data_IF_409063205041
#
_entry.id   IF_409063205041
#
_cell.length_a   1.000
_cell.length_b   1.000
_cell.length_c   1.000
_cell.angle_alpha   90.00
_cell.angle_beta   90.00
_cell.angle_gamma   90.00
#
_symmetry.space_group_name_H-M   'P 1'
#
loop_
_entity.id
_entity.type
_entity.pdbx_description
1 polymer ?
#
# COMPACT_ATOMS: atom_id res chain seq x y z
N UNK A 1 -8.56 6.44 -6.65
CA UNK A 1 -8.31 5.42 -5.43
C UNK A 1 -7.58 4.23 -5.99
N UNK A 2 -5.93 4.22 -5.61
CA UNK A 2 -5.82 2.73 -5.56
C UNK A 2 -5.56 1.80 -4.97
N UNK A 3 -5.94 1.13 -4.69
CA UNK A 3 -5.99 -0.29 -3.64
C UNK A 3 -4.93 -1.27 -4.29
N UNK A 4 -3.69 -1.25 -2.79
CA UNK A 4 -2.94 -2.08 -2.62
C UNK A 4 -2.72 -3.07 -1.53
N UNK A 5 -2.36 -4.35 -1.58
CA UNK A 5 -2.05 -5.56 -0.32
C UNK A 5 -0.64 -5.35 0.02
N UNK A 6 -0.75 -5.00 1.30
CA UNK A 6 0.38 -5.11 2.05
C UNK A 6 1.33 -6.52 2.54
N UNK A 7 1.36 -7.07 1.43
CA UNK A 7 2.40 -8.72 1.71
C UNK A 7 3.20 -9.16 0.74
N UNK A 8 3.73 -10.20 1.25
CA UNK A 8 4.46 -10.76 0.52
C UNK A 8 3.73 -12.69 -0.29
N UNK A 9 3.05 -12.71 0.32
CA UNK A 9 1.99 -14.28 0.73
C UNK A 9 1.22 -13.83 -1.03
N UNK A 10 1.96 -14.73 -1.92
CA UNK A 10 1.73 -14.66 -3.38
C UNK A 10 0.11 -15.65 -3.56
N UNK A 11 0.14 -16.54 -3.06
CA UNK A 11 -1.45 -16.95 -3.17
C UNK A 11 -2.61 -16.27 -2.52
N UNK A 12 -2.43 -15.37 -1.35
CA UNK A 12 -3.54 -14.29 -0.93
C UNK A 12 -3.70 -13.43 -2.15
N UNK A 13 -2.71 -12.64 -2.71
CA UNK A 13 -2.65 -11.96 -3.82
C UNK A 13 -3.73 -12.59 -4.70
N UNK A 14 -3.27 -13.66 -5.09
CA UNK A 14 -3.98 -14.56 -6.12
C UNK A 14 -5.76 -14.10 -5.93
N UNK A 15 -5.83 -15.20 -4.76
CA UNK A 15 -6.85 -15.24 -4.32
C UNK A 15 -7.85 -13.85 -4.17
N UNK A 16 -7.48 -12.52 -3.85
CA UNK A 16 -8.07 -11.44 -3.54
C UNK A 16 -7.89 -10.43 -4.92
N UNK A 17 -7.30 -10.47 -5.90
CA UNK A 17 -7.08 -9.78 -6.93
C UNK A 17 -8.06 -10.54 -7.68
N UNK A 18 -8.56 -11.27 -7.85
CA UNK A 18 -10.07 -11.65 -8.24
C UNK A 18 -11.28 -11.31 -7.76
N UNK A 19 -10.91 -10.57 -6.59
CA UNK A 19 -12.55 -9.94 -5.57
C UNK A 19 -12.18 -9.09 -5.60
N UNK A 20 -11.04 -8.01 -5.44
CA UNK A 20 -10.67 -6.38 -5.02
C UNK A 20 -10.25 -6.00 -6.77
N UNK A 21 -10.25 -4.93 -6.82
CA UNK A 21 -9.76 -3.85 -7.94
C UNK A 21 -8.34 -3.59 -7.40
N UNK A 22 -7.04 -4.23 -7.32
CA UNK A 22 -6.17 -4.38 -7.10
C UNK A 22 -5.43 -3.41 -7.99
N UNK A 23 -4.60 -1.82 -6.95
CA UNK A 23 -3.81 -1.42 -8.01
C UNK A 23 -1.92 -2.16 -7.94
N UNK A 24 -2.22 -2.99 -7.32
CA UNK A 24 -0.63 -3.63 -7.27
C UNK A 24 -0.65 -4.16 -5.45
N UNK A 25 0.56 -4.38 -5.15
CA UNK A 25 1.27 -5.21 -3.70
C UNK A 25 2.73 -4.08 -3.33
N UNK A 26 2.24 -3.96 -2.17
CA UNK A 26 3.38 -3.26 -1.36
C UNK A 26 4.25 -3.98 -0.56
N UNK A 27 5.72 -4.14 -0.43
CA UNK A 27 6.16 -4.81 0.14
C UNK A 27 7.21 -3.91 1.38
N UNK A 28 7.66 -4.67 2.29
CA UNK A 28 8.75 -4.22 3.30
C UNK A 28 9.58 -5.35 3.56
N UNK A 29 10.77 -4.56 4.47
CA UNK A 29 11.49 -5.78 4.62
C UNK A 29 10.84 -6.88 5.71
N UNK A 30 10.57 -6.71 6.74
CA UNK A 30 9.85 -7.50 8.18
C UNK A 30 8.90 -8.13 7.12
N UNK A 31 7.69 -7.84 5.75
CA UNK A 31 7.35 -8.56 4.88
C UNK A 31 7.90 -9.56 4.56
N UNK A 32 9.12 -9.43 4.03
CA UNK A 32 9.79 -10.15 3.27
C UNK A 32 9.95 -11.10 3.92
N UNK A 33 10.82 -10.87 5.18
CA UNK A 33 11.63 -11.69 6.06
C UNK A 33 10.66 -12.60 6.77
N UNK A 34 9.25 -12.41 6.89
CA UNK A 34 8.13 -13.06 7.20
C UNK A 34 7.66 -14.40 6.90
N UNK A 35 7.86 -13.85 5.35
CA UNK A 35 7.53 -15.16 4.42
C UNK A 35 8.83 -16.08 4.16
N UNK A 36 10.18 -15.86 4.55
CA UNK A 36 11.31 -16.80 4.30
C UNK A 36 11.95 -16.87 3.08
N UNK A 37 11.11 -16.29 2.36
CA UNK A 37 11.33 -16.45 0.57
C UNK A 37 12.47 -15.23 0.27
N UNK A 38 13.14 -15.21 -0.29
CA UNK A 38 13.84 -14.06 -0.65
C UNK A 38 13.48 -12.87 -2.14
N UNK A 39 13.58 -11.54 -1.54
CA UNK A 39 12.72 -10.80 -2.51
C UNK A 39 12.70 -10.49 -3.91
N UNK A 40 14.03 -11.51 -4.43
CA UNK A 40 14.06 -11.95 -5.65
C UNK A 40 13.43 -13.05 -6.41
N UNK A 41 13.42 -13.52 -5.77
CA UNK A 41 12.20 -15.06 -5.95
C UNK A 41 10.81 -14.38 -5.61
N UNK A 42 10.59 -13.52 -4.91
CA UNK A 42 9.41 -13.25 -4.59
C UNK A 42 8.70 -12.61 -5.05
N UNK A 43 8.89 -11.22 -5.41
CA UNK A 43 8.82 -9.94 -6.51
C UNK A 43 8.32 -10.53 -8.23
N UNK A 44 8.61 -11.35 -8.65
CA UNK A 44 8.28 -12.28 -10.51
C UNK A 44 6.93 -12.77 -9.94
N UNK A 45 6.85 -13.40 -9.00
CA UNK A 45 5.77 -13.87 -8.70
C UNK A 45 4.27 -13.39 -7.99
N UNK A 46 4.62 -12.21 -6.99
CA UNK A 46 3.22 -11.12 -6.88
C UNK A 46 3.30 -10.58 -8.35
N UNK A 47 4.23 -10.09 -9.19
CA UNK A 47 3.88 -9.53 -10.57
C UNK A 47 3.17 -10.49 -11.57
N UNK A 48 3.44 -11.82 -11.51
CA UNK A 48 2.46 -12.42 -11.74
C UNK A 48 0.64 -12.32 -11.53
N UNK A 49 1.03 -11.80 -10.11
CA UNK A 49 0.00 -12.64 -9.67
C UNK A 49 -1.06 -11.54 -9.67
N UNK A 50 -0.63 -10.06 -9.70
CA UNK A 50 -1.20 -8.58 -10.01
C UNK A 50 -1.53 -8.44 -11.57
N UNK A 51 -0.89 -9.62 -12.39
CA UNK A 51 -1.10 -9.23 -13.62
C UNK A 51 0.23 -7.68 -14.04
N UNK A 52 0.16 -7.61 -15.72
CA UNK A 52 1.35 -6.81 -15.74
C UNK A 52 0.81 -5.53 -15.65
N UNK A 53 -0.30 -4.63 -15.26
CA UNK A 53 -0.71 -3.33 -15.06
C UNK A 53 -0.31 -3.05 -13.53
N UNK A 54 -0.54 -4.66 -12.31
CA UNK A 54 -0.20 -4.36 -11.20
C UNK A 54 1.22 -3.63 -10.75
N UNK A 55 1.56 -2.61 -9.82
CA UNK A 55 2.66 -2.00 -9.34
C UNK A 55 2.61 -2.47 -8.54
N UNK A 56 4.43 -2.94 -7.85
CA UNK A 56 4.93 -3.31 -7.06
C UNK A 56 5.87 -2.20 -6.04
N UNK A 57 5.61 -2.71 -5.02
CA UNK A 57 6.84 -1.70 -4.23
C UNK A 57 7.43 -2.57 -3.40
N UNK A 58 8.98 -2.59 -3.35
CA UNK A 58 10.15 -2.98 -2.77
C UNK A 58 10.93 -1.56 -2.05
N UNK A 59 11.45 -2.36 -0.92
CA UNK A 59 12.17 -1.18 -0.34
C UNK A 59 13.62 -1.27 0.04
N UNK A 60 14.54 -0.61 -0.03
CA UNK A 60 16.28 -0.68 -0.04
C UNK A 60 16.22 -1.29 1.58
N UNK A 61 17.94 -1.57 1.54
CA UNK A 61 18.32 -1.72 3.03
C UNK A 61 19.34 -0.60 3.29
N UNK A 62 20.06 -0.40 2.57
CA UNK A 62 21.24 0.31 3.04
C UNK A 62 20.44 1.40 3.91
N UNK A 63 21.46 2.19 4.57
CA UNK A 63 21.33 3.25 5.35
C UNK A 63 21.64 5.17 4.85
N UNK A 64 22.55 4.69 4.13
CA UNK A 64 23.30 5.74 3.41
C UNK A 64 22.81 5.79 1.68
N UNK A 65 22.86 7.06 1.13
CA UNK A 65 21.89 7.64 0.03
C UNK A 65 22.43 6.78 -1.50
N UNK A 66 23.82 6.32 -0.76
CA UNK A 66 24.50 6.15 -2.93
C UNK A 66 24.16 4.41 -2.57
N UNK A 67 23.94 3.85 -1.79
CA UNK A 67 24.08 2.61 -1.25
C UNK A 67 22.02 2.24 -1.51
N UNK A 68 21.25 3.37 -1.12
CA UNK A 68 20.11 3.15 -1.65
C UNK A 68 20.11 3.35 -2.86
N UNK A 69 20.51 3.99 -3.31
CA UNK A 69 20.70 4.14 -5.18
C UNK A 69 20.98 3.08 -5.74
N UNK A 70 22.44 2.71 -5.46
CA UNK A 70 22.29 1.49 -6.24
C UNK A 70 21.72 -0.20 -6.03
N UNK A 71 20.96 -0.23 -4.82
CA UNK A 71 19.77 -1.03 -4.46
C UNK A 71 18.35 -0.85 -5.53
N UNK A 72 17.96 0.53 -5.61
CA UNK A 72 16.77 0.48 -6.11
C UNK A 72 17.27 0.57 -7.61
N UNK A 73 18.15 1.56 -8.55
CA UNK A 73 18.83 0.29 -9.52
C UNK A 73 18.58 -0.88 -10.02
N UNK A 74 18.93 -1.28 -9.39
CA UNK A 74 18.74 -2.94 -9.20
C UNK A 74 17.44 -3.72 -9.01
N UNK A 75 16.64 -2.90 -7.82
CA UNK A 75 15.27 -3.06 -8.53
C UNK A 75 14.55 -3.04 -9.32
N UNK A 76 14.87 -1.60 -9.64
CA UNK A 76 14.12 -0.87 -11.38
C UNK A 76 14.68 -2.10 -12.23
N UNK A 77 15.66 -2.33 -12.75
CA UNK A 77 16.55 -3.24 -13.91
C UNK A 77 15.85 -4.73 -13.40
N UNK A 78 15.39 -5.44 -12.42
CA UNK A 78 14.81 -6.61 -12.11
C UNK A 78 13.00 -6.77 -12.12
N UNK A 79 12.64 -5.51 -11.64
CA UNK A 79 10.92 -5.25 -11.71
C UNK A 79 11.02 -4.42 -12.43
N UNK A 80 10.71 -4.20 -13.76
CA UNK A 80 10.29 -2.72 -14.98
C UNK A 80 8.83 -2.39 -14.13
N UNK A 81 8.66 -0.69 -14.03
CA UNK A 81 7.77 -0.49 -13.28
C UNK A 81 7.70 -0.23 -11.44
N UNK A 82 8.60 -1.18 -11.03
CA UNK A 82 8.36 -1.01 -9.23
C UNK A 82 8.87 0.27 -9.27
N UNK A 83 7.95 0.61 -7.96
CA UNK A 83 7.67 1.81 -7.20
C UNK A 83 8.89 1.22 -5.79
N UNK A 84 10.23 1.96 -5.64
CA UNK A 84 11.44 1.74 -4.65
C UNK A 84 11.02 2.68 -3.98
N UNK A 85 10.76 1.65 -2.52
CA UNK A 85 10.48 2.40 -1.08
C UNK A 85 11.59 2.81 -0.15
N UNK A 86 11.94 4.15 0.18
CA UNK A 86 12.78 4.83 0.72
C UNK A 86 12.70 5.32 2.09
N UNK A 87 13.25 5.12 3.03
CA UNK A 87 12.96 5.32 4.38
C UNK A 87 13.44 7.16 4.54
N UNK A 88 12.23 7.81 4.80
CA UNK A 88 12.13 9.08 4.87
C UNK A 88 13.30 9.50 5.81
N UNK A 89 14.53 9.91 5.98
CA UNK A 89 15.43 10.38 6.52
C UNK A 89 16.74 11.27 6.07
N UNK A 90 17.75 11.86 6.47
CA UNK A 90 18.26 12.82 6.01
C UNK A 90 18.66 11.93 4.13
N UNK A 91 19.52 11.04 4.58
CA UNK A 91 19.70 10.19 3.25
C UNK A 91 18.94 9.62 2.62
N UNK A 92 18.02 9.48 2.95
CA UNK A 92 17.19 8.85 2.22
C UNK A 92 15.99 9.98 1.18
N UNK A 93 16.23 11.21 1.72
CA UNK A 93 15.83 12.41 1.13
C UNK A 93 16.93 12.83 -0.11
N UNK A 94 18.25 12.51 0.22
CA UNK A 94 19.37 12.56 -0.99
C UNK A 94 19.04 11.43 -1.48
N UNK A 95 18.60 9.91 -1.72
CA UNK A 95 18.35 9.03 -2.58
C UNK A 95 17.02 9.64 -3.08
N UNK A 96 16.02 9.99 -2.59
CA UNK A 96 15.21 10.50 -3.56
C UNK A 96 15.10 11.18 -4.33
N UNK A 97 15.93 12.40 -4.00
CA UNK A 97 16.07 13.36 -4.96
C UNK A 97 17.24 12.80 -6.02
N UNK A 98 18.32 11.92 -5.89
CA UNK A 98 19.05 12.06 -6.78
C UNK A 98 17.77 10.66 -7.87
N UNK A 99 17.19 9.81 -7.46
CA UNK A 99 16.35 8.91 -8.05
C UNK A 99 15.61 9.17 -9.30
N UNK A 100 14.98 10.71 -8.59
CA UNK A 100 14.08 11.33 -9.52
C UNK A 100 14.94 11.89 -10.74
N UNK A 101 16.15 11.85 -10.65
CA UNK A 101 17.18 12.69 -11.99
C UNK A 101 17.04 11.57 -13.01
N UNK A 102 16.85 10.04 -12.12
CA UNK A 102 17.35 8.89 -13.28
C UNK A 102 15.91 8.68 -13.73
N UNK A 103 15.07 9.08 -13.74
CA UNK A 103 13.59 8.90 -13.55
C UNK A 103 13.02 7.13 -12.88
N UNK A 104 13.75 7.05 -11.57
CA UNK A 104 12.86 5.91 -10.98
C UNK A 104 11.92 6.08 -9.99
N UNK A 105 10.65 5.73 -10.07
CA UNK A 105 9.64 6.18 -9.07
C UNK A 105 9.77 5.65 -7.67
N UNK A 106 10.24 6.79 -6.35
CA UNK A 106 9.90 6.46 -5.40
C UNK A 106 9.00 6.62 -4.30
N UNK A 107 9.10 6.24 -3.85
CA UNK A 107 7.72 5.85 -2.10
C UNK A 107 8.82 6.38 -0.79
N UNK A 108 8.28 7.55 -0.35
CA UNK A 108 8.52 8.01 0.99
C UNK A 108 8.11 7.16 2.14
N UNK A 109 8.92 6.19 2.77
CA UNK A 109 8.26 5.30 3.67
C UNK A 109 8.51 5.73 5.45
N UNK A 110 8.53 4.67 6.03
CA UNK A 110 8.37 5.10 7.83
C UNK A 110 7.61 6.82 7.77
N UNK A 111 6.94 7.68 7.53
CA UNK A 111 6.74 8.65 7.55
C UNK A 111 5.59 8.56 9.08
N UNK A 112 5.73 9.43 9.77
CA UNK A 112 5.26 9.75 11.24
C UNK A 112 5.27 11.18 11.47
N UNK A 113 4.85 12.19 10.34
CA UNK A 113 4.74 13.60 10.23
C UNK A 113 4.15 13.92 9.05
N UNK A 114 3.17 14.86 8.88
CA UNK A 114 2.84 15.56 7.81
C UNK A 114 4.24 16.69 6.91
N UNK A 115 4.98 16.90 8.09
CA UNK A 115 6.32 17.31 7.94
C UNK A 115 7.33 16.81 6.92
N UNK A 116 7.39 15.57 7.79
CA UNK A 116 8.13 14.70 6.89
C UNK A 116 7.96 14.08 5.66
N UNK A 117 6.54 13.94 5.30
CA UNK A 117 6.03 13.32 4.45
C UNK A 117 5.94 14.52 2.97
N UNK A 118 5.93 15.66 3.69
CA UNK A 118 6.03 16.92 2.49
C UNK A 118 7.60 17.16 2.24
N UNK A 119 8.34 16.74 2.91
CA UNK A 119 9.64 17.02 2.44
C UNK A 119 9.93 16.05 1.43
N UNK A 120 9.44 14.59 2.06
CA UNK A 120 9.72 13.43 0.75
C UNK A 120 8.72 13.95 -0.76
N UNK A 121 8.30 14.29 -0.62
CA UNK A 121 7.00 14.54 -1.59
C UNK A 121 7.95 16.35 -2.48
N UNK A 122 7.98 17.23 -2.18
CA UNK A 122 9.33 18.31 -2.56
C UNK A 122 10.47 17.40 -3.27
N UNK A 123 11.11 16.78 -2.32
CA UNK A 123 12.83 16.17 -3.28
C UNK A 123 12.11 14.78 -4.56
N UNK A 124 10.57 14.43 -4.95
CA UNK A 124 10.24 14.16 -6.10
C UNK A 124 9.55 12.68 -5.00
N UNK A 125 9.23 11.85 -4.19
CA UNK A 125 8.46 10.63 -3.95
C UNK A 125 7.50 10.64 -5.15
N UNK A 126 6.99 9.87 -5.70
CA UNK A 126 6.03 9.55 -6.54
C UNK A 126 4.86 9.24 -5.37
N UNK A 127 5.24 8.66 -4.58
CA UNK A 127 4.38 8.49 -3.06
C UNK A 127 4.55 9.20 -1.66
N UNK A 128 3.85 9.10 -0.79
CA UNK A 128 4.46 8.90 0.73
C UNK A 128 3.51 8.23 1.23
N UNK A 129 3.99 7.58 2.21
CA UNK A 129 3.17 6.51 3.27
C UNK A 129 3.32 6.92 4.58
N UNK A 130 2.76 7.54 5.38
CA UNK A 130 2.18 8.04 6.54
C UNK A 130 1.86 6.63 7.38
N UNK A 131 2.58 6.54 8.21
CA UNK A 131 2.06 5.03 9.66
C UNK A 131 1.15 5.51 10.25
N UNK A 132 -0.39 5.20 9.74
CA UNK A 132 -1.56 5.58 10.45
C UNK A 132 -1.22 4.45 12.00
N UNK A 133 -1.78 3.74 12.01
CA UNK A 133 -1.80 3.09 13.61
C UNK A 133 -0.52 2.83 14.31
N UNK A 134 0.70 3.37 13.47
CA UNK A 134 1.96 3.47 14.47
C UNK A 134 1.87 5.03 14.99
N UNK A 135 1.44 5.75 14.59
CA UNK A 135 1.24 6.85 14.87
C UNK A 135 0.20 7.08 16.20
N UNK A 136 -0.80 6.25 16.03
CA UNK A 136 -2.45 6.13 16.88
C UNK A 136 -1.63 5.41 18.46
N UNK A 137 -0.64 4.14 18.14
CA UNK A 137 0.25 3.92 18.96
C UNK A 137 1.06 4.08 20.15
N UNK A 138 1.90 5.74 19.23
CA UNK A 138 2.80 6.20 19.93
C UNK A 138 1.64 7.60 20.78
N UNK A 139 0.28 7.86 20.48
CA UNK A 139 -0.34 9.06 21.75
C UNK A 139 -1.11 10.02 20.36
N UNK A 140 -0.62 9.76 19.17
CA UNK A 140 -0.44 10.52 17.74
C UNK A 140 -1.90 10.28 17.65
N UNK A 141 -2.46 11.29 16.62
CA UNK A 141 -3.88 11.32 15.99
C UNK A 141 -2.92 10.87 14.31
N UNK A 142 -3.14 9.73 13.52
CA UNK A 142 -2.81 8.86 12.50
C UNK A 142 -3.67 9.45 11.56
N UNK A 143 -5.01 9.98 11.55
CA UNK A 143 -5.64 10.48 10.61
C UNK A 143 -5.76 11.77 10.18
N UNK A 144 -5.55 12.58 11.49
CA UNK A 144 -5.33 13.77 11.46
C UNK A 144 -3.87 14.21 10.68
N UNK A 145 -2.55 13.34 10.75
CA UNK A 145 -1.50 13.30 10.28
C UNK A 145 -1.53 13.07 8.56
N UNK A 146 -2.65 12.03 8.40
CA UNK A 146 -2.93 11.60 6.71
C UNK A 146 -3.80 13.15 6.42
N UNK A 147 -4.83 13.58 6.66
CA UNK A 147 -5.32 14.46 6.30
C UNK A 147 -4.40 15.76 5.96
N UNK A 148 -3.63 16.57 7.03
CA UNK A 148 -3.20 17.54 6.98
C UNK A 148 -1.85 17.00 5.61
N UNK A 149 -1.26 15.90 5.36
CA UNK A 149 -0.43 15.57 4.44
C UNK A 149 -0.85 15.59 3.00
N UNK A 150 -2.10 15.21 2.83
CA UNK A 150 -3.06 15.32 1.68
C UNK A 150 -3.15 16.74 1.35
N UNK A 151 -3.59 17.74 2.61
CA UNK A 151 -3.77 19.32 1.94
C UNK A 151 -2.43 19.53 1.63
N UNK A 152 -1.17 19.51 2.84
CA UNK A 152 -0.05 20.18 1.71
C UNK A 152 0.50 19.47 0.40
N UNK A 153 0.28 18.43 0.53
CA UNK A 153 0.63 17.66 -1.28
C UNK A 153 -0.08 18.39 -1.74
N UNK A 154 -1.44 18.46 -1.77
CA UNK A 154 -2.49 19.02 -3.25
C UNK A 154 -2.13 20.38 -2.97
N UNK A 155 -1.55 21.38 -2.19
CA UNK A 155 -0.69 23.02 -2.18
C UNK A 155 0.38 22.69 -2.80
N UNK A 156 1.02 22.15 -2.57
CA UNK A 156 2.65 22.18 -2.80
C UNK A 156 3.22 20.78 -3.70
N UNK A 157 2.97 19.93 -3.53
CA UNK A 157 3.57 18.94 -4.49
C UNK A 157 2.48 18.07 -4.72
N UNK A 158 1.58 18.90 -5.85
CA UNK A 158 0.29 17.89 -6.42
C UNK A 158 1.24 16.80 -7.19
N UNK A 159 2.11 16.57 -7.81
CA UNK A 159 2.82 15.25 -8.46
C UNK A 159 2.62 13.84 -7.33
N UNK A 160 2.76 14.19 -6.06
CA UNK A 160 3.16 13.47 -5.36
C UNK A 160 1.98 12.82 -4.97
N UNK A 161 1.76 11.53 -4.52
CA UNK A 161 0.34 10.72 -3.80
C UNK A 161 0.29 10.39 -2.32
N UNK A 162 -0.32 10.52 -1.15
CA UNK A 162 -0.57 9.80 -0.02
C UNK A 162 -0.50 8.47 -0.47
N UNK A 163 -0.18 7.64 0.39
CA UNK A 163 -0.35 5.93 0.30
C UNK A 163 -0.40 5.45 1.42
N UNK A 164 -1.38 5.80 2.05
CA UNK A 164 -1.16 5.77 3.94
C UNK A 164 -1.26 4.06 4.05
N UNK A 165 -0.65 3.69 5.06
CA UNK A 165 -0.19 2.23 5.26
C UNK A 165 -0.49 2.02 6.66
N UNK A 166 0.21 0.94 7.24
CA UNK A 166 -0.21 0.53 8.74
C UNK A 166 -1.28 1.05 9.47
N UNK A 167 -2.10 -0.29 8.68
CA UNK A 167 -3.91 -0.60 9.82
C UNK A 167 -3.91 -1.64 10.64
N UNK A 168 -4.95 -1.06 11.30
CA UNK A 168 -5.63 -2.57 11.85
C UNK A 168 -6.39 -2.94 12.15
N UNK A 169 -7.59 -1.76 11.37
CA UNK A 169 -9.45 -1.64 11.27
C UNK A 169 -9.19 -1.08 10.09
N UNK A 170 -10.14 -1.81 9.25
CA UNK A 170 -11.16 -1.48 8.09
C UNK A 170 -11.61 0.38 8.45
N UNK A 171 -12.12 0.23 9.76
CA UNK A 171 -12.06 2.21 9.79
C UNK A 171 -10.93 2.91 9.42
N UNK A 172 -9.81 3.17 10.22
CA UNK A 172 -8.88 3.47 10.00
C UNK A 172 -8.39 3.43 8.42
N UNK A 173 -8.67 2.69 7.42
CA UNK A 173 -8.51 2.72 6.44
C UNK A 173 -9.62 3.69 5.34
N UNK A 174 -10.38 3.69 5.99
CA UNK A 174 -11.94 4.62 5.33
C UNK A 174 -11.70 5.86 5.43
N UNK A 175 -11.53 6.19 7.24
CA UNK A 175 -10.95 7.52 8.07
C UNK A 175 -10.06 8.15 6.95
N UNK A 176 -9.02 7.48 6.53
CA UNK A 176 -7.66 7.97 5.53
C UNK A 176 -8.42 8.90 4.08
N UNK A 177 -9.33 7.44 3.80
CA UNK A 177 -9.97 8.01 2.42
C UNK A 177 -11.16 8.78 2.59
N UNK A 178 -11.60 9.59 3.80
CA UNK A 178 -11.96 10.51 3.78
C UNK A 178 -11.80 11.56 4.31
N UNK A 179 -10.33 11.41 4.39
CA UNK A 179 -9.70 12.53 4.37
C UNK A 179 -9.12 12.96 3.09
N UNK A 180 -9.57 12.07 2.41
CA UNK A 180 -8.67 12.45 1.05
C UNK A 180 -7.67 11.82 0.27
N UNK A 181 -7.18 10.94 0.89
CA UNK A 181 -6.08 9.99 0.57
C UNK A 181 -6.88 9.15 -0.60
N UNK A 182 -5.50 9.28 -1.62
CA UNK A 182 -5.70 9.00 -3.51
C UNK A 182 -5.08 7.09 -3.33
N UNK A 183 -5.01 6.89 -2.19
CA UNK A 183 -4.27 5.69 -2.07
C UNK A 183 -3.55 5.00 -0.86
N UNK A 184 -4.52 3.73 -0.18
CA UNK A 184 -3.95 2.81 0.54
C UNK A 184 -3.46 1.51 0.27
N UNK A 185 -2.31 1.41 1.22
CA UNK A 185 -2.24 -0.33 1.14
C UNK A 185 -2.77 -1.14 2.63
N UNK A 186 -3.43 -2.15 2.19
CA UNK A 186 -4.07 -3.35 3.42
C UNK A 186 -3.20 -3.91 3.54
N UNK A 187 -3.03 -4.29 5.40
CA UNK A 187 -2.45 -5.81 5.51
C UNK A 187 -3.97 -6.99 4.91
N UNK A 188 -3.17 -8.31 5.20
CA UNK A 188 -4.68 -9.46 4.40
C UNK A 188 -5.84 -9.19 5.43
N UNK A 189 -5.50 -9.22 6.87
CA UNK A 189 -6.67 -9.37 7.90
C UNK A 189 -7.28 -7.68 7.67
N UNK A 190 -6.93 -7.15 7.21
CA UNK A 190 -7.87 -5.79 7.19
C UNK A 190 -8.65 -5.82 5.83
N UNK A 191 -7.93 -6.00 4.79
CA UNK A 191 -8.58 -6.04 3.56
C UNK A 191 -9.50 -7.46 3.74
N UNK A 192 -9.24 -8.46 4.10
CA UNK A 192 -10.76 -9.95 4.83
C UNK A 192 -11.82 -9.18 5.18
N UNK A 193 -11.61 -8.25 6.70
CA UNK A 193 -12.13 -7.55 7.16
C UNK A 193 -13.61 -6.59 6.26
N UNK A 194 -12.73 -5.72 5.78
CA UNK A 194 -13.57 -4.71 5.15
C UNK A 194 -14.61 -5.32 4.11
N UNK A 195 -14.59 -6.70 3.77
CA UNK A 195 -15.80 -7.30 2.74
C UNK A 195 -16.15 -8.34 4.09
N UNK A 196 -15.97 -9.35 4.97
CA UNK A 196 -16.28 -9.93 5.62
C UNK A 196 -17.51 -9.72 6.87
N UNK A 197 -18.65 -9.58 5.98
CA UNK A 197 -19.91 -9.08 7.37
C UNK A 197 -20.74 -10.09 7.37
N UNK A 198 -20.97 -10.95 8.40
CA UNK A 198 -21.97 -12.31 8.79
C UNK A 198 -23.12 -12.03 8.73
N UNK A 199 -23.70 -10.76 9.00
CA UNK A 199 -25.18 -10.14 8.20
C UNK A 199 -25.19 -10.81 6.62
N UNK A 200 -24.12 -10.56 5.86
CA UNK A 200 -24.46 -10.88 4.25
C UNK A 200 -24.89 -12.54 4.22
N UNK A 201 -24.39 -13.21 4.59
CA UNK A 201 -24.08 -15.02 4.65
C UNK A 201 -26.10 -14.95 4.94
N UNK A 202 -26.00 -14.52 6.58
CA UNK A 202 -27.39 -14.68 6.93
C UNK A 202 -28.82 -13.98 6.14
N UNK A 203 -28.72 -13.11 5.75
CA UNK A 203 -29.53 -12.56 4.31
C UNK A 203 -29.70 -13.43 3.31
N UNK A 204 -28.27 -14.02 2.68
CA UNK A 204 -28.16 -15.03 1.45
C UNK A 204 -29.28 -16.04 1.85
N UNK A 205 -29.18 -16.94 2.59
CA UNK A 205 -29.94 -17.86 3.57
C UNK A 205 -31.44 -17.44 3.26
N UNK A 206 -31.57 -16.25 4.04
CA UNK A 206 -33.16 -15.72 4.00
C UNK A 206 -34.06 -15.53 2.43
N UNK A 207 -32.64 -15.01 1.54
CA UNK A 207 -33.15 -15.20 0.03
C UNK A 207 -33.77 -16.47 -0.28
N UNK A 208 -32.33 -16.82 -0.31
CA UNK A 208 -32.84 -18.89 -0.60
C UNK A 208 -33.98 -19.43 -0.27
N UNK A 209 -33.95 -19.32 1.31
CA UNK A 209 -35.78 -20.07 1.50
C UNK A 209 -36.78 -19.25 1.17
N UNK A 210 -36.83 -18.00 1.54
CA UNK A 210 -37.99 -16.96 0.76
C UNK A 210 -38.32 -17.80 -0.87
N UNK A 211 -37.32 -17.50 -1.58
CA UNK A 211 -37.32 -17.85 -3.34
C UNK A 211 -37.80 -19.43 -3.17
N UNK A 212 -36.86 -20.63 -2.68
CA UNK A 212 -37.67 -21.69 -2.60
C UNK A 212 -38.61 -22.05 -1.66
N UNK A 213 -39.11 -21.49 -1.36
CA UNK A 213 -40.59 -21.59 -0.49
C UNK A 213 -41.51 -20.78 -1.32
N UNK A 214 -41.13 -20.04 -2.57
CA UNK A 214 -42.63 -19.64 -3.60
C UNK A 214 -42.22 -20.26 -4.76
N UNK A 215 -41.21 -20.60 -5.48
CA UNK A 215 -41.05 -21.56 -6.96
C UNK A 215 -40.48 -22.69 -6.68
N UNK A 216 -40.30 -23.62 -5.18
CA UNK A 216 -39.72 -24.38 -5.06
C UNK A 216 -38.14 -24.63 -5.64
N UNK A 217 -37.73 -24.11 -6.44
CA UNK A 217 -36.14 -24.26 -6.86
C UNK A 217 -35.34 -22.93 -6.58
N UNK A 218 -34.47 -23.38 -6.72
CA UNK A 218 -33.31 -22.12 -6.62
C UNK A 218 -32.87 -21.66 -8.04
N UNK A 219 -33.15 -22.07 -9.00
CA UNK A 219 -33.07 -21.35 -10.18
C UNK A 219 -33.95 -20.11 -10.62
N UNK A 220 -33.59 -19.08 -11.39
CA UNK A 220 -34.07 -18.13 -11.83
C UNK A 220 -34.93 -18.42 -13.21
#
# INVERSE_FOLDING_TARGET
MELYLDTANVAEVERLARIYPLAGVTTNPSIIAAGKTPVWDVLPRLQKAVGPEGVLFAQTMSRDAQGMVEEAKRLSNAVPGIVVKIPVTAEGLAAIKLLKKEGIPTLGTAVYSASQGLLAALVGAKYVAPYVNRVDAQGGDGIRMVQELQSLLEMHAPESKVLAASFKTPRQALDCLLAGCEAITLPLDVAQQMLGTPAVESAIEKFEQDWNNAFGTLNL
#
